data_IF_293722939879
#
_entry.id   IF_293722939879
#
_cell.length_a   1.000
_cell.length_b   1.000
_cell.length_c   1.000
_cell.angle_alpha   90.00
_cell.angle_beta   90.00
_cell.angle_gamma   90.00
#
_symmetry.space_group_name_H-M   'P 1'
#
loop_
_entity.id
_entity.type
_entity.pdbx_description
1 polymer ?
#
# COMPACT_ATOMS: atom_id res chain seq x y z
N UNK A 1 3.09 6.24 -7.86
CA UNK A 1 2.69 5.18 -7.15
C UNK A 1 1.52 5.64 -8.04
N UNK A 2 1.05 6.02 -9.11
CA UNK A 2 -0.44 7.06 -8.99
C UNK A 2 -0.72 5.69 -10.58
N UNK A 3 -0.27 4.93 -10.94
CA UNK A 3 -0.57 3.85 -12.15
C UNK A 3 -0.50 2.22 -11.65
N UNK A 4 -1.25 2.00 -10.74
CA UNK A 4 -1.42 1.16 -10.39
C UNK A 4 -3.04 1.11 -10.93
N UNK A 5 -3.17 -0.20 -11.54
CA UNK A 5 -4.83 0.11 -12.47
C UNK A 5 -5.81 -0.90 -11.07
N UNK A 6 -6.69 -0.19 -10.34
CA UNK A 6 -7.55 -1.01 -9.63
C UNK A 6 -8.12 -2.14 -10.37
N UNK A 7 -8.43 -3.06 -9.45
CA UNK A 7 -8.21 -4.42 -9.87
C UNK A 7 -7.13 -5.22 -10.06
N UNK A 8 -5.83 -4.46 -10.05
CA UNK A 8 -4.57 -5.38 -10.25
C UNK A 8 -4.66 -6.51 -8.66
N UNK A 9 -3.87 -7.47 -9.08
CA UNK A 9 -3.39 -8.66 -8.37
C UNK A 9 -2.18 -8.14 -7.74
N UNK A 10 -2.23 -8.63 -6.48
CA UNK A 10 -1.28 -7.93 -4.99
C UNK A 10 0.18 -8.23 -5.41
N UNK A 11 0.76 -9.59 -6.41
CA UNK A 11 1.60 -10.12 -7.22
C UNK A 11 2.15 -8.63 -8.53
N UNK A 12 0.97 -8.04 -9.34
CA UNK A 12 1.35 -7.00 -9.86
C UNK A 12 1.63 -5.86 -9.29
N UNK A 13 0.95 -5.55 -8.35
CA UNK A 13 1.26 -4.36 -7.58
C UNK A 13 2.90 -4.35 -6.53
N UNK A 14 3.46 -5.32 -6.72
CA UNK A 14 4.30 -5.69 -6.20
C UNK A 14 5.62 -5.26 -7.15
N UNK A 15 5.09 -5.72 -8.54
CA UNK A 15 6.10 -5.89 -9.46
C UNK A 15 6.00 -3.89 -10.08
N UNK A 16 4.81 -3.68 -9.31
CA UNK A 16 5.36 -2.07 -10.08
C UNK A 16 5.34 -1.30 -9.09
N UNK A 17 5.82 -1.63 -7.63
CA UNK A 17 6.56 -0.98 -6.68
C UNK A 17 7.17 -0.05 -7.15
N UNK A 18 7.80 1.01 -7.02
CA UNK A 18 9.00 1.92 -7.18
C UNK A 18 9.45 1.79 -6.07
N UNK A 19 11.02 1.92 -6.11
CA UNK A 19 12.17 1.86 -5.48
C UNK A 19 11.97 2.70 -4.41
N UNK A 20 11.33 3.66 -4.33
CA UNK A 20 11.09 4.91 -3.14
C UNK A 20 10.11 4.83 -2.61
N UNK A 21 9.45 3.70 -2.48
CA UNK A 21 7.92 3.04 -1.50
C UNK A 21 9.10 1.96 -1.26
N UNK A 22 8.15 1.81 0.11
CA UNK A 22 8.89 0.24 1.31
C UNK A 22 7.77 0.08 1.30
N UNK A 23 7.16 -1.32 1.08
CA UNK A 23 5.94 -1.89 1.29
C UNK A 23 6.73 -3.11 2.14
N UNK A 24 5.27 -3.39 3.53
CA UNK A 24 5.55 -4.90 4.24
C UNK A 24 4.55 -5.55 3.52
N UNK A 25 5.33 -6.68 2.54
CA UNK A 25 4.25 -6.99 1.96
C UNK A 25 4.02 -8.62 2.97
N UNK A 26 5.25 -8.97 3.77
CA UNK A 26 5.62 -10.19 4.73
C UNK A 26 4.10 -10.12 5.94
N UNK A 27 3.82 -8.88 6.50
CA UNK A 27 2.63 -8.68 7.29
C UNK A 27 1.58 -7.70 6.98
N UNK A 28 0.40 -8.50 5.98
CA UNK A 28 -0.79 -8.00 5.90
C UNK A 28 -1.52 -7.97 7.14
N UNK A 29 -2.40 -6.69 7.44
CA UNK A 29 -3.52 -6.57 8.29
C UNK A 29 -4.87 -7.07 7.72
N UNK A 30 -5.82 -6.91 8.34
CA UNK A 30 -6.98 -7.58 7.77
C UNK A 30 -7.99 -7.06 8.92
N UNK A 31 -8.41 -6.06 8.08
CA UNK A 31 -9.75 -4.64 8.38
C UNK A 31 -11.11 -4.77 8.11
N UNK A 32 -12.27 -5.09 8.20
CA UNK A 32 -13.45 -5.07 7.87
C UNK A 32 -13.39 -6.09 6.61
N UNK A 33 -12.89 -6.96 6.76
CA UNK A 33 -12.58 -8.08 5.27
C UNK A 33 -11.50 -7.28 4.34
N UNK A 34 -11.28 -6.53 4.57
CA UNK A 34 -10.14 -5.89 3.43
C UNK A 34 -8.74 -6.04 4.16
N UNK A 35 -7.93 -6.75 2.99
CA UNK A 35 -6.50 -6.67 3.12
C UNK A 35 -5.65 -5.43 3.03
N UNK A 36 -4.96 -5.10 4.04
CA UNK A 36 -4.05 -4.13 3.90
C UNK A 36 -2.14 -4.40 3.84
N UNK A 37 -1.77 -3.38 3.34
CA UNK A 37 -0.44 -3.70 2.95
C UNK A 37 0.15 -2.53 4.08
N UNK A 38 1.34 -2.19 4.94
CA UNK A 38 1.74 -1.08 5.19
C UNK A 38 2.62 -0.44 4.55
N UNK A 39 2.72 0.54 4.21
CA UNK A 39 3.61 1.60 3.75
C UNK A 39 4.51 2.24 4.92
N UNK A 40 6.17 1.46 4.64
CA UNK A 40 7.15 1.65 5.62
C UNK A 40 7.56 2.85 5.66
N UNK A 41 7.70 3.13 4.47
CA UNK A 41 8.62 4.45 3.92
C UNK A 41 8.38 4.94 2.54
N UNK A 42 8.36 6.25 2.49
CA UNK A 42 8.36 6.70 1.28
C UNK A 42 9.79 7.87 1.30
N UNK A 43 10.52 7.31 0.68
CA UNK A 43 11.98 8.32 0.33
C UNK A 43 11.54 9.51 -0.13
N UNK A 44 12.40 10.54 0.39
CA UNK A 44 12.49 12.23 0.12
C UNK A 44 11.26 12.47 0.51
N UNK A 45 10.25 12.02 1.70
CA UNK A 45 9.21 12.28 2.26
C UNK A 45 9.13 12.93 3.85
N UNK A 46 9.45 13.87 4.25
CA UNK A 46 9.89 14.55 5.26
C UNK A 46 8.06 14.99 6.61
N UNK A 47 7.39 12.97 6.60
CA UNK A 47 6.28 12.71 6.88
C UNK A 47 6.15 13.50 8.40
N UNK A 48 6.51 14.38 8.55
CA UNK A 48 6.41 15.02 9.72
C UNK A 48 5.00 15.36 11.04
N UNK A 49 3.92 14.90 10.34
CA UNK A 49 2.86 13.99 11.15
C UNK A 49 2.25 12.97 11.57
N UNK A 50 3.66 12.16 10.77
CA UNK A 50 3.99 10.55 11.05
C UNK A 50 2.38 9.89 11.09
N UNK A 51 2.12 10.40 9.26
CA UNK A 51 0.92 9.41 9.26
C UNK A 51 1.35 8.11 8.76
N UNK A 52 0.48 7.15 8.88
CA UNK A 52 0.16 5.35 8.15
C UNK A 52 -0.22 5.56 7.23
N UNK A 53 0.77 5.13 5.84
CA UNK A 53 0.21 4.73 4.99
C UNK A 53 0.01 3.23 4.90
N UNK A 54 -1.10 3.31 3.70
CA UNK A 54 -1.42 1.80 3.70
C UNK A 54 -2.06 1.28 2.29
N UNK A 55 -1.57 0.23 1.11
CA UNK A 55 -2.15 0.23 0.18
C UNK A 55 -3.63 -1.20 0.57
N UNK A 56 -4.51 -1.29 0.20
CA UNK A 56 -5.86 -1.70 0.40
C UNK A 56 -6.08 -2.40 -0.67
N UNK A 57 -7.17 -3.98 -0.21
CA UNK A 57 -7.16 -5.11 -1.17
C UNK A 57 -8.71 -5.25 -0.57
N UNK A 58 -9.50 -5.97 -1.54
CA UNK A 58 -10.78 -6.29 -1.45
C UNK A 58 -10.52 -7.27 -2.77
N UNK A 59 -11.08 -8.50 -2.28
CA UNK A 59 -10.90 -10.04 -2.88
C UNK A 59 -9.59 -10.18 -3.65
N UNK A 60 -8.51 -10.10 -2.62
CA UNK A 60 -7.12 -10.25 -3.44
C UNK A 60 -6.74 -9.18 -4.62
N UNK A 61 -7.77 -7.78 -4.63
CA UNK A 61 -7.65 -6.97 -5.93
C UNK A 61 -7.36 -5.80 -5.67
N UNK A 62 -6.47 -5.32 -5.88
CA UNK A 62 -5.92 -3.03 -6.02
C UNK A 62 -7.14 -2.70 -5.59
N UNK A 63 -7.45 -1.83 -4.70
CA UNK A 63 -8.49 -1.07 -4.50
C UNK A 63 -8.26 0.63 -4.22
N UNK A 64 -6.72 0.81 -3.66
CA UNK A 64 -6.48 2.24 -4.06
C UNK A 64 -5.01 2.35 -2.46
N UNK A 65 -5.00 3.71 -2.27
CA UNK A 65 -4.12 4.00 -1.17
C UNK A 65 -5.21 4.65 -0.36
N UNK A 66 -4.71 4.33 1.33
CA UNK A 66 -5.17 5.12 2.50
C UNK A 66 -4.30 5.86 3.10
N UNK A 67 -4.31 6.53 4.06
CA UNK A 67 -3.86 7.07 4.71
C UNK A 67 -4.29 7.37 5.98
N UNK A 68 -3.63 7.71 7.26
CA UNK A 68 -4.23 7.23 8.47
C UNK A 68 -3.04 8.16 9.38
N UNK A 69 -3.94 8.83 10.18
CA UNK A 69 -3.66 9.63 11.05
C UNK A 69 -3.35 8.58 12.93
#
# INVERSE_FOLDING_TARGET
MDNIPLGSAVGEVQLRQPDFVEIDWNNPDTVNGAVRFSIRKIKGSSDVLKMEHYLFFINDQYQGRLSRK
#
